data_IF_383780009683
#
_entry.id   IF_383780009683
#
_cell.length_a   1.000
_cell.length_b   1.000
_cell.length_c   1.000
_cell.angle_alpha   90.00
_cell.angle_beta   90.00
_cell.angle_gamma   90.00
#
_symmetry.space_group_name_H-M   'P 1'
#
loop_
_entity.id
_entity.type
_entity.pdbx_description
1 polymer ?
#
# COMPACT_ATOMS: atom_id res chain seq x y z
N UNK A 1 -15.34 0.45 13.89
CA UNK A 1 -15.25 -0.99 13.35
C UNK A 1 -15.53 -1.24 11.46
N UNK A 2 -16.07 0.03 11.26
CA UNK A 2 -16.23 0.15 9.26
C UNK A 2 -15.32 -0.12 8.54
N UNK A 3 -13.67 0.80 8.96
CA UNK A 3 -12.79 0.94 8.23
C UNK A 3 -11.84 -0.92 7.38
N UNK A 4 -12.07 -1.43 8.79
CA UNK A 4 -11.42 -2.87 8.46
C UNK A 4 -12.41 -3.60 7.42
N UNK A 5 -13.31 -3.37 7.07
CA UNK A 5 -13.99 -4.14 5.97
C UNK A 5 -13.65 -2.83 4.70
N UNK A 6 -13.55 -2.07 4.66
CA UNK A 6 -13.25 -1.08 3.78
C UNK A 6 -12.22 -1.33 2.95
N UNK A 7 -11.29 -1.31 4.10
CA UNK A 7 -9.69 -1.46 3.69
C UNK A 7 -9.70 -2.94 2.96
N UNK A 8 -10.12 -3.65 3.45
CA UNK A 8 -9.91 -5.17 2.78
C UNK A 8 -9.99 -5.17 1.33
N UNK A 9 -11.64 -4.75 1.50
CA UNK A 9 -12.24 -4.38 -0.29
C UNK A 9 -11.01 -4.03 -0.87
N UNK A 10 -10.34 -2.97 -0.92
CA UNK A 10 -9.58 -1.89 -1.43
C UNK A 10 -8.40 -2.32 -1.40
N UNK A 11 -7.71 -3.43 -0.72
CA UNK A 11 -6.10 -4.14 -0.52
C UNK A 11 -7.01 -5.35 -1.69
N UNK A 12 -7.78 -5.78 -2.11
CA UNK A 12 -7.83 -6.72 -3.39
C UNK A 12 -7.75 -6.15 -4.38
N UNK A 13 -8.25 -4.94 -4.64
CA UNK A 13 -7.67 -3.96 -5.68
C UNK A 13 -6.70 -3.70 -6.46
N UNK A 14 -5.87 -3.64 -5.07
CA UNK A 14 -4.49 -2.89 -5.02
C UNK A 14 -3.50 -3.65 -5.40
N UNK A 15 -3.94 -5.50 -5.82
CA UNK A 15 -2.99 -6.35 -6.26
C UNK A 15 -3.50 -6.69 -7.50
N UNK A 16 -4.64 -5.67 -8.01
CA UNK A 16 -4.82 -6.39 -9.57
C UNK A 16 -3.63 -5.14 -9.92
N UNK A 17 -2.91 -5.82 -11.31
CA UNK A 17 -1.65 -5.25 -11.78
C UNK A 17 -1.88 -4.01 -12.72
N UNK A 18 -3.00 -3.73 -12.45
CA UNK A 18 -3.39 -2.13 -12.91
C UNK A 18 -2.44 -1.14 -12.64
N UNK A 19 -2.10 -0.76 -11.39
CA UNK A 19 -1.11 0.31 -11.00
C UNK A 19 -0.34 -0.16 -10.27
N UNK A 20 1.12 0.65 -9.90
CA UNK A 20 2.22 0.46 -9.23
C UNK A 20 1.68 1.19 -7.57
N UNK A 21 1.99 0.22 -6.82
CA UNK A 21 2.19 0.53 -5.67
C UNK A 21 0.29 0.71 -4.92
N UNK A 22 -0.51 0.15 -5.90
CA UNK A 22 -2.17 0.97 -6.00
C UNK A 22 -2.70 2.55 -5.93
N UNK A 23 -1.14 2.71 -6.26
CA UNK A 23 -1.22 4.52 -6.60
C UNK A 23 -2.80 4.66 -7.92
N UNK A 24 -3.51 5.27 -8.11
CA UNK A 24 -4.73 5.91 -8.04
C UNK A 24 -5.79 4.81 -8.15
N UNK A 25 -5.99 3.27 -7.93
CA UNK A 25 -6.42 2.45 -7.57
C UNK A 25 -7.35 2.63 -6.55
N UNK A 26 -6.44 2.30 -5.21
CA UNK A 26 -6.80 2.70 -3.89
C UNK A 26 -7.73 4.35 -4.09
N UNK A 27 -6.94 4.90 -4.18
CA UNK A 27 -8.00 6.40 -4.34
C UNK A 27 -9.36 6.56 -4.90
N UNK A 28 -9.33 5.72 -5.73
CA UNK A 28 -10.30 5.33 -6.37
C UNK A 28 -11.64 4.51 -5.74
N UNK A 29 -11.18 3.69 -5.69
CA UNK A 29 -11.79 2.95 -4.30
C UNK A 29 -12.37 3.64 -2.71
N UNK A 30 -11.38 3.81 -2.52
CA UNK A 30 -11.75 4.59 -0.94
C UNK A 30 -12.67 5.52 -1.67
N UNK A 31 -12.50 6.44 -2.90
CA UNK A 31 -13.30 7.57 -2.81
C UNK A 31 -14.92 7.01 -3.26
N UNK A 32 -15.18 6.12 -4.08
CA UNK A 32 -16.23 5.14 -4.07
C UNK A 32 -17.11 5.21 -3.01
N UNK A 33 -16.05 4.41 -1.83
CA UNK A 33 -16.66 3.72 -0.42
C UNK A 33 -16.90 5.20 0.01
N UNK A 34 -15.74 5.95 0.44
CA UNK A 34 -16.28 7.10 1.91
C UNK A 34 -17.20 8.47 1.27
N UNK A 35 -17.25 8.30 -0.28
CA UNK A 35 -17.70 10.05 -0.61
C UNK A 35 -19.09 10.40 -0.09
N UNK A 36 -19.68 8.69 -0.45
CA UNK A 36 -20.97 8.64 0.18
C UNK A 36 -21.60 8.95 1.14
N UNK A 37 -20.15 8.68 2.34
CA UNK A 37 -19.85 8.83 3.70
C UNK A 37 -20.09 10.26 4.47
N UNK A 38 -19.87 11.29 2.98
CA UNK A 38 -19.59 12.34 3.64
C UNK A 38 -17.89 12.58 4.12
N UNK A 39 -16.96 11.70 3.90
CA UNK A 39 -15.89 11.74 3.92
C UNK A 39 -14.93 12.91 2.45
N UNK A 40 -14.22 14.06 3.16
CA UNK A 40 -13.75 14.69 1.94
C UNK A 40 -12.74 13.91 1.24
N UNK A 41 -12.51 14.47 -0.41
CA UNK A 41 -11.49 13.90 -1.07
C UNK A 41 -10.47 14.12 -0.29
N UNK A 42 -9.78 15.23 -0.17
CA UNK A 42 -8.85 15.52 0.83
C UNK A 42 -7.89 14.41 1.97
N UNK A 43 -8.89 14.43 2.79
CA UNK A 43 -8.82 13.27 3.74
C UNK A 43 -8.33 11.90 3.17
N UNK A 44 -9.44 11.73 2.37
CA UNK A 44 -8.78 10.41 1.71
C UNK A 44 -7.99 10.23 0.84
N UNK A 45 -6.99 11.28 0.34
CA UNK A 45 -6.13 11.33 -0.72
C UNK A 45 -4.72 11.13 0.63
N UNK A 46 -5.08 12.08 1.61
CA UNK A 46 -3.76 12.38 2.62
C UNK A 46 -4.00 10.85 3.19
N UNK A 47 -5.05 10.46 3.36
CA UNK A 47 -4.89 8.31 3.75
C UNK A 47 -4.04 7.56 3.14
N UNK A 48 -4.53 7.45 1.50
CA UNK A 48 -3.66 7.14 0.37
C UNK A 48 -2.20 7.36 0.67
N UNK A 49 -1.59 8.32 0.90
CA UNK A 49 -0.56 8.52 0.65
C UNK A 49 0.22 8.13 1.86
N UNK A 50 -0.45 8.26 3.08
CA UNK A 50 -0.14 7.97 4.28
C UNK A 50 0.60 6.34 3.97
N UNK A 51 -0.80 5.56 3.48
CA UNK A 51 -0.15 4.41 3.17
C UNK A 51 0.81 3.99 2.49
N UNK A 52 1.00 4.49 1.32
CA UNK A 52 2.18 4.38 0.75
C UNK A 52 3.66 4.58 1.55
N UNK A 53 3.54 5.73 2.10
CA UNK A 53 4.84 6.15 2.84
C UNK A 53 4.99 4.86 3.83
N UNK A 54 4.56 5.04 4.64
CA UNK A 54 4.49 3.88 5.63
C UNK A 54 4.88 2.62 5.26
N UNK A 55 3.82 1.80 4.57
CA UNK A 55 4.29 0.42 3.94
C UNK A 55 5.04 0.41 2.87
N UNK A 56 5.19 1.21 1.99
CA UNK A 56 6.22 0.72 0.57
C UNK A 56 7.39 1.62 0.92
N UNK A 57 7.45 3.04 1.24
CA UNK A 57 8.69 4.04 1.19
C UNK A 57 9.48 3.25 2.57
N UNK A 58 8.92 3.60 4.01
CA UNK A 58 9.79 3.25 5.40
C UNK A 58 9.66 2.03 4.78
N UNK A 59 8.69 0.71 4.65
CA UNK A 59 9.19 -0.86 4.61
C UNK A 59 10.20 -1.01 3.94
N UNK A 60 10.12 -0.06 2.26
CA UNK A 60 11.22 -0.36 1.60
C UNK A 60 12.45 0.28 2.30
N UNK A 61 12.65 1.32 2.63
CA UNK A 61 14.02 1.42 3.63
C UNK A 61 14.59 0.35 5.11
N UNK A 62 13.76 0.24 5.55
CA UNK A 62 13.71 -0.91 6.59
C UNK A 62 14.52 -2.37 5.66
N UNK A 63 13.71 -2.41 4.68
CA UNK A 63 14.61 -3.85 3.85
C UNK A 63 15.86 -3.13 3.25
N UNK A 64 16.18 -2.01 2.85
CA UNK A 64 17.58 -1.43 2.17
C UNK A 64 18.50 -1.49 3.67
N UNK A 65 18.28 -1.15 4.71
CA UNK A 65 19.01 -1.03 6.18
C UNK A 65 19.55 -2.46 6.32
N UNK A 66 18.43 -3.49 6.53
CA UNK A 66 18.61 -4.92 6.91
C UNK A 66 18.97 -5.28 6.03
N UNK A 67 19.17 -5.29 4.53
CA UNK A 67 20.45 -5.46 3.46
C UNK A 67 21.84 -5.46 3.98
N UNK A 68 21.84 -4.09 3.76
CA UNK A 68 23.18 -3.12 4.79
C UNK A 68 23.92 -3.96 5.98
N UNK A 69 22.84 -4.55 6.61
CA UNK A 69 23.09 -5.19 8.25
C UNK A 69 23.66 -6.53 7.87
N UNK A 70 22.40 -7.07 7.02
CA UNK A 70 22.68 -8.89 6.97
C UNK A 70 22.79 -8.98 5.59
N UNK A 71 23.30 -8.74 4.54
CA UNK A 71 22.74 -9.27 3.24
C UNK A 71 22.71 -11.16 3.43
N UNK A 72 21.58 -11.10 2.17
CA UNK A 72 21.51 -12.67 1.98
C UNK A 72 22.32 -13.30 1.38
N UNK A 73 23.18 -14.20 2.24
CA UNK A 73 23.97 -15.31 1.39
C UNK A 73 23.48 -16.00 0.32
N UNK A 74 23.18 -15.72 -1.19
CA UNK A 74 22.01 -16.09 -2.05
C UNK A 74 23.35 -17.18 -2.85
N UNK A 75 23.38 -18.53 -1.56
CA UNK A 75 24.39 -19.30 -2.59
C UNK A 75 23.48 -19.81 -3.88
N UNK A 76 23.25 -19.44 -4.83
CA UNK A 76 22.96 -20.22 -6.14
C UNK A 76 23.21 -22.19 -6.45
N UNK A 77 22.66 -22.93 -5.94
CA UNK A 77 22.91 -24.25 -6.17
C UNK A 77 22.86 -24.28 -7.68
N UNK A 78 24.29 -24.55 -8.32
CA UNK A 78 23.98 -25.12 -9.81
C UNK A 78 23.72 -26.45 -9.38
N UNK A 79 22.31 -26.38 -10.12
CA UNK A 79 21.81 -27.85 -10.65
C UNK A 79 22.25 -27.88 -11.63
#
# INVERSE_FOLDING_TARGET
>A
MEIIPIMAITNIFTFLPISISGLGTREAILSFLLLPRGISLELILAYSLEVLLVFFVAGGLMGVVAWFLKPVDIKFSKG
#
